data_IF_026043137390
#
_entry.id   IF_026043137390
#
_cell.length_a   1.000
_cell.length_b   1.000
_cell.length_c   1.000
_cell.angle_alpha   90.00
_cell.angle_beta   90.00
_cell.angle_gamma   90.00
#
_symmetry.space_group_name_H-M   'P 1'
#
loop_
_entity.id
_entity.type
_entity.pdbx_description
1 polymer ?
#
# COMPACT_ATOMS: atom_id res chain seq x y z
N UNK A 1 -8.56 1.10 63.07
CA UNK A 1 -8.77 2.29 62.96
C UNK A 1 -9.45 3.45 61.77
N UNK A 2 -9.88 2.51 60.68
CA UNK A 2 -10.13 3.94 59.33
C UNK A 2 -11.73 3.76 59.51
N UNK A 3 -12.12 2.88 60.31
CA UNK A 3 -13.88 3.18 60.22
C UNK A 3 -14.98 4.16 61.06
N UNK A 4 -14.03 4.95 62.05
CA UNK A 4 -14.42 5.57 62.43
C UNK A 4 -14.37 7.50 62.30
N UNK A 5 -13.41 7.35 61.00
CA UNK A 5 -13.45 8.54 60.37
C UNK A 5 -14.16 8.59 59.19
N UNK A 6 -14.47 7.75 58.13
CA UNK A 6 -16.07 8.08 57.51
C UNK A 6 -17.22 8.43 58.32
N UNK A 7 -17.48 8.03 59.32
CA UNK A 7 -18.74 7.91 59.96
C UNK A 7 -18.86 9.57 60.64
N UNK A 8 -17.93 10.16 60.92
CA UNK A 8 -17.59 10.99 61.62
C UNK A 8 -17.70 12.48 60.25
N UNK A 9 -17.23 12.10 59.40
CA UNK A 9 -17.45 13.32 57.79
C UNK A 9 -18.80 13.23 57.56
N UNK A 10 -19.86 11.86 57.94
CA UNK A 10 -20.83 11.53 56.92
C UNK A 10 -22.34 12.44 58.30
N UNK A 11 -21.61 12.54 59.33
CA UNK A 11 -22.46 12.98 60.49
C UNK A 11 -22.10 14.95 60.55
N UNK A 12 -20.77 14.94 60.31
CA UNK A 12 -20.77 16.56 60.17
C UNK A 12 -21.32 17.29 58.81
N UNK A 13 -21.50 16.38 57.80
CA UNK A 13 -22.07 16.96 56.08
C UNK A 13 -23.84 17.07 56.88
N UNK A 14 -24.38 16.18 57.63
CA UNK A 14 -25.66 16.23 57.85
C UNK A 14 -26.10 17.48 58.89
N UNK A 15 -25.17 17.35 59.54
CA UNK A 15 -25.51 18.49 60.58
C UNK A 15 -25.09 20.13 59.82
N UNK A 16 -24.25 20.25 58.53
CA UNK A 16 -23.85 21.16 58.28
C UNK A 16 -25.03 21.22 57.03
N UNK A 17 -25.63 20.64 56.74
CA UNK A 17 -26.66 20.48 55.81
C UNK A 17 -28.36 21.07 56.51
N UNK A 18 -28.41 20.30 57.81
CA UNK A 18 -29.60 20.50 58.91
C UNK A 18 -29.42 22.41 59.21
N UNK A 19 -28.39 22.54 59.11
CA UNK A 19 -28.20 24.52 59.95
C UNK A 19 -28.14 24.99 58.51
N UNK A 20 -28.16 24.58 57.46
CA UNK A 20 -27.91 25.65 56.30
C UNK A 20 -29.56 25.44 56.04
N UNK A 21 -30.49 24.33 55.96
CA UNK A 21 -32.06 24.31 55.61
C UNK A 21 -32.63 25.02 57.48
N UNK A 22 -32.54 25.85 58.23
CA UNK A 22 -33.11 26.26 59.40
C UNK A 22 -32.48 27.61 59.05
N UNK A 23 -31.58 28.30 58.44
CA UNK A 23 -31.33 29.84 57.71
C UNK A 23 -31.91 30.45 56.38
N UNK A 24 -32.29 29.18 55.73
CA UNK A 24 -33.45 29.22 54.54
C UNK A 24 -34.66 30.03 54.92
N UNK A 25 -35.17 30.16 55.81
CA UNK A 25 -36.57 30.80 55.95
C UNK A 25 -36.97 32.41 56.25
N UNK A 26 -36.12 33.18 55.42
CA UNK A 26 -36.75 34.69 55.59
C UNK A 26 -35.75 35.22 54.19
N UNK A 27 -36.33 35.75 52.77
CA UNK A 27 -35.96 36.63 52.06
C UNK A 27 -35.97 35.92 50.64
N UNK A 28 -36.67 36.73 49.75
CA UNK A 28 -36.74 36.53 48.15
C UNK A 28 -36.88 34.98 47.25
N UNK A 29 -38.46 35.54 46.97
CA UNK A 29 -39.51 34.55 46.24
C UNK A 29 -38.46 34.67 45.09
N UNK A 30 -37.34 34.56 44.46
CA UNK A 30 -36.52 34.30 43.38
C UNK A 30 -37.68 33.18 42.15
N UNK A 31 -38.07 34.38 41.67
CA UNK A 31 -38.54 33.53 40.23
C UNK A 31 -37.48 32.79 39.62
N UNK A 32 -37.94 31.20 40.26
CA UNK A 32 -37.06 29.90 39.32
C UNK A 32 -36.90 30.51 38.03
N UNK A 33 -36.00 30.61 37.27
CA UNK A 33 -36.03 31.03 35.79
C UNK A 33 -35.95 29.59 34.74
N UNK A 34 -37.10 29.19 34.87
CA UNK A 34 -37.36 27.79 33.69
C UNK A 34 -36.23 27.94 32.67
N UNK A 35 -35.43 27.14 32.11
CA UNK A 35 -34.61 27.02 31.18
C UNK A 35 -35.94 26.18 29.93
N UNK A 36 -35.91 26.89 29.07
CA UNK A 36 -36.50 26.82 28.19
C UNK A 36 -35.62 26.16 26.55
N UNK A 37 -34.69 26.82 26.82
CA UNK A 37 -33.55 26.37 25.33
C UNK A 37 -32.43 26.45 26.10
N UNK A 38 -31.47 26.00 24.77
CA UNK A 38 -30.10 26.11 24.72
C UNK A 38 -29.74 26.65 23.63
N UNK A 39 -28.61 26.99 23.59
CA UNK A 39 -27.75 26.97 21.91
C UNK A 39 -26.45 25.77 21.87
N UNK A 40 -27.08 25.26 20.82
CA UNK A 40 -25.99 24.19 20.46
C UNK A 40 -24.43 25.00 20.26
N UNK A 41 -23.49 23.91 20.10
CA UNK A 41 -22.05 24.71 19.39
C UNK A 41 -22.72 25.30 18.27
N UNK A 42 -22.96 24.59 17.24
CA UNK A 42 -23.86 25.07 15.53
C UNK A 42 -24.32 26.55 15.73
N UNK A 43 -24.61 27.06 17.01
CA UNK A 43 -25.48 28.27 17.13
C UNK A 43 -27.12 28.48 17.15
N UNK A 44 -27.62 26.87 17.01
CA UNK A 44 -28.88 26.58 16.50
C UNK A 44 -29.56 27.04 17.70
N UNK A 45 -30.21 27.14 18.07
CA UNK A 45 -31.36 27.56 19.30
C UNK A 45 -32.39 26.36 19.41
N UNK A 46 -32.27 25.04 20.29
CA UNK A 46 -32.77 24.04 20.78
C UNK A 46 -33.63 23.75 22.20
N UNK A 47 -34.70 23.21 21.93
CA UNK A 47 -35.45 23.05 23.74
C UNK A 47 -34.90 22.23 24.55
N UNK A 48 -34.79 22.72 25.52
CA UNK A 48 -33.78 22.25 27.10
C UNK A 48 -33.99 20.82 26.88
N UNK A 49 -33.67 19.94 27.77
CA UNK A 49 -33.97 18.74 27.94
C UNK A 49 -33.08 18.48 29.51
N UNK A 50 -33.62 18.40 30.51
CA UNK A 50 -32.70 17.93 31.93
C UNK A 50 -32.24 16.43 31.75
N UNK A 51 -33.07 15.60 31.59
CA UNK A 51 -32.52 14.52 31.50
C UNK A 51 -31.51 13.72 30.30
N UNK A 52 -31.05 14.67 29.75
CA UNK A 52 -29.99 14.69 28.39
C UNK A 52 -28.37 14.95 30.22
N UNK A 53 -28.75 15.54 30.86
CA UNK A 53 -27.30 15.71 31.50
C UNK A 53 -27.76 14.68 33.01
N UNK A 54 -28.66 14.46 33.45
CA UNK A 54 -28.70 13.08 33.70
C UNK A 54 -28.19 11.69 33.74
N UNK A 55 -28.70 11.74 32.28
CA UNK A 55 -28.10 10.40 31.30
C UNK A 55 -26.61 10.13 31.31
N UNK A 56 -26.45 11.96 30.98
CA UNK A 56 -24.01 11.96 30.58
C UNK A 56 -23.83 11.81 31.76
N UNK A 57 -24.38 11.88 33.26
CA UNK A 57 -23.75 11.67 34.55
C UNK A 57 -23.54 10.66 34.93
N UNK A 58 -24.82 9.76 34.52
CA UNK A 58 -25.04 8.33 34.51
C UNK A 58 -24.13 7.42 33.94
N UNK A 59 -23.77 7.56 32.51
CA UNK A 59 -23.31 6.91 31.67
C UNK A 59 -21.87 7.22 32.00
N UNK A 60 -21.20 8.70 32.24
CA UNK A 60 -19.77 8.47 33.01
C UNK A 60 -19.67 7.23 34.34
N UNK A 61 -20.66 7.92 35.01
CA UNK A 61 -20.42 6.84 36.25
C UNK A 61 -20.98 5.38 36.31
N UNK A 62 -21.17 5.16 35.09
CA UNK A 62 -21.20 3.62 35.19
C UNK A 62 -20.09 3.11 34.40
N UNK A 63 -19.08 3.66 34.15
CA UNK A 63 -17.88 3.65 34.27
C UNK A 63 -16.38 3.42 35.03
N UNK A 64 -16.91 4.02 36.26
CA UNK A 64 -16.00 4.13 37.55
C UNK A 64 -16.75 3.54 38.88
N UNK A 65 -16.77 1.94 39.05
CA UNK A 65 -16.88 1.09 39.96
C UNK A 65 -17.04 1.92 41.44
N UNK A 66 -15.95 2.46 41.71
CA UNK A 66 -15.18 3.14 43.13
C UNK A 66 -16.12 3.86 43.41
N UNK A 67 -17.18 4.83 42.70
CA UNK A 67 -17.86 6.30 42.75
C UNK A 67 -19.43 5.85 42.65
N UNK A 68 -19.59 4.60 42.62
CA UNK A 68 -20.73 3.98 42.30
C UNK A 68 -22.25 5.36 42.44
N UNK A 69 -22.69 6.13 42.34
CA UNK A 69 -23.86 7.04 42.48
C UNK A 69 -24.84 5.79 42.59
N UNK A 70 -25.89 6.22 43.58
CA UNK A 70 -27.08 5.67 43.53
C UNK A 70 -27.99 6.96 42.66
N UNK A 71 -29.49 6.37 42.53
CA UNK A 71 -30.25 7.45 42.35
C UNK A 71 -31.21 8.56 42.60
N UNK A 72 -30.25 8.40 43.85
CA UNK A 72 -30.99 9.59 44.74
C UNK A 72 -29.95 10.96 44.74
N UNK A 73 -28.23 10.23 44.78
CA UNK A 73 -27.17 10.87 44.75
C UNK A 73 -27.38 11.93 42.91
N UNK A 74 -27.60 11.11 42.00
CA UNK A 74 -27.55 11.31 40.37
C UNK A 74 -28.69 12.11 40.38
N UNK A 75 -29.96 12.51 40.83
CA UNK A 75 -31.14 13.01 41.23
C UNK A 75 -30.51 14.80 41.82
N UNK A 76 -29.82 14.56 42.94
CA UNK A 76 -29.43 15.75 44.08
C UNK A 76 -28.58 16.29 42.87
N UNK A 77 -27.25 16.15 42.31
CA UNK A 77 -26.44 16.26 41.75
C UNK A 77 -27.09 16.80 40.22
N UNK A 78 -27.99 16.29 39.65
CA UNK A 78 -28.63 16.72 38.07
C UNK A 78 -29.32 18.06 38.91
N UNK A 79 -30.43 18.53 40.25
CA UNK A 79 -30.77 19.39 40.29
C UNK A 79 -29.95 20.75 40.95
N UNK A 80 -28.84 20.24 41.38
CA UNK A 80 -27.99 20.94 41.52
C UNK A 80 -27.34 21.95 40.00
N UNK A 81 -26.99 21.16 39.15
CA UNK A 81 -26.78 21.56 38.04
C UNK A 81 -27.72 22.46 37.25
N UNK A 82 -29.01 21.99 37.23
CA UNK A 82 -30.13 22.71 37.05
C UNK A 82 -30.19 24.27 37.67
N UNK A 83 -29.80 24.12 39.00
CA UNK A 83 -29.98 25.61 39.85
C UNK A 83 -28.86 26.32 39.78
N UNK A 84 -27.54 25.73 39.16
CA UNK A 84 -26.21 26.57 39.03
C UNK A 84 -26.40 27.17 37.42
N UNK A 85 -27.10 26.42 36.58
CA UNK A 85 -27.35 26.82 35.43
C UNK A 85 -28.35 28.09 35.13
N UNK A 86 -29.66 27.79 35.81
CA UNK A 86 -30.77 29.10 36.15
C UNK A 86 -29.75 30.19 36.91
N UNK A 87 -28.62 30.44 37.06
CA UNK A 87 -28.16 31.69 37.72
C UNK A 87 -27.27 32.12 36.41
N UNK A 88 -27.00 31.53 35.25
CA UNK A 88 -26.34 31.82 34.21
C UNK A 88 -26.94 33.46 33.93
N UNK A 89 -26.32 34.20 32.89
CA UNK A 89 -27.32 35.89 32.09
C UNK A 89 -27.16 34.63 30.67
N UNK A 90 -28.67 34.76 30.09
CA UNK A 90 -29.03 34.63 29.21
C UNK A 90 -29.41 33.04 28.98
N UNK A 91 -29.56 32.44 27.61
CA UNK A 91 -30.01 31.17 26.86
C UNK A 91 -28.49 30.53 27.01
N UNK A 92 -28.36 29.37 27.85
CA UNK A 92 -26.98 28.72 28.66
C UNK A 92 -26.61 28.03 26.93
N UNK A 93 -25.20 28.11 26.33
CA UNK A 93 -24.36 27.16 25.71
C UNK A 93 -24.44 25.78 26.00
N UNK A 94 -23.88 25.04 24.99
CA UNK A 94 -23.79 23.60 25.40
C UNK A 94 -22.22 23.62 26.10
N UNK A 95 -21.47 24.57 26.26
CA UNK A 95 -19.94 24.53 26.52
C UNK A 95 -20.28 25.03 27.82
N UNK A 96 -21.12 25.80 28.23
CA UNK A 96 -21.86 26.10 29.57
C UNK A 96 -21.98 25.45 30.38
N UNK A 97 -22.96 24.18 29.80
CA UNK A 97 -23.59 23.21 30.77
C UNK A 97 -22.72 22.00 30.92
N UNK A 98 -21.89 21.75 30.44
CA UNK A 98 -20.72 21.04 30.55
C UNK A 98 -20.14 21.58 31.64
N UNK A 99 -19.29 22.79 31.72
CA UNK A 99 -18.54 23.11 32.84
C UNK A 99 -19.27 23.08 33.99
N UNK A 100 -20.50 23.05 34.10
CA UNK A 100 -21.50 23.35 35.19
C UNK A 100 -21.66 21.79 35.85
N UNK A 101 -21.87 20.98 34.48
CA UNK A 101 -21.39 19.42 35.15
C UNK A 101 -20.37 18.96 36.07
N UNK A 102 -19.35 19.57 35.48
CA UNK A 102 -17.99 19.27 35.57
C UNK A 102 -17.91 20.01 36.81
N UNK A 103 -17.71 21.11 37.13
CA UNK A 103 -17.36 21.44 38.29
C UNK A 103 -18.59 20.90 39.50
N UNK A 104 -20.00 20.58 39.58
CA UNK A 104 -20.51 20.30 40.58
C UNK A 104 -20.34 18.28 40.77
N UNK A 105 -19.88 17.86 40.01
CA UNK A 105 -18.74 16.52 39.73
C UNK A 105 -17.74 16.53 40.92
N UNK A 106 -17.10 17.99 40.62
CA UNK A 106 -15.89 17.71 41.21
C UNK A 106 -16.30 18.13 43.08
N UNK A 107 -16.98 19.45 42.85
CA UNK A 107 -17.57 20.23 44.44
C UNK A 107 -18.36 18.88 45.09
N UNK A 108 -18.71 17.44 44.56
CA UNK A 108 -19.40 16.79 45.25
C UNK A 108 -18.64 15.25 45.46
N UNK A 109 -17.35 15.83 45.23
CA UNK A 109 -16.33 14.12 45.82
C UNK A 109 -16.41 13.33 44.61
N UNK A 110 -16.96 13.61 43.40
CA UNK A 110 -17.00 12.34 42.69
C UNK A 110 -15.88 12.67 41.41
N UNK A 111 -14.48 12.76 41.88
CA UNK A 111 -13.22 13.21 40.88
C UNK A 111 -13.15 12.20 40.16
N UNK A 112 -13.37 11.07 40.09
CA UNK A 112 -13.24 9.84 38.73
C UNK A 112 -14.00 9.78 38.00
N UNK A 113 -15.16 10.04 37.72
CA UNK A 113 -16.47 10.36 37.54
C UNK A 113 -16.41 11.26 36.83
N UNK A 114 -15.69 12.55 37.30
CA UNK A 114 -16.15 14.05 36.30
C UNK A 114 -14.48 13.64 35.31
N UNK A 115 -13.26 13.34 35.70
CA UNK A 115 -12.76 12.78 34.87
C UNK A 115 -13.32 11.64 33.37
N UNK A 116 -14.25 10.81 33.98
CA UNK A 116 -14.32 10.00 32.87
C UNK A 116 -15.60 10.95 31.98
N UNK A 117 -15.94 11.90 32.19
CA UNK A 117 -16.93 12.88 32.07
C UNK A 117 -16.75 13.74 31.12
N UNK A 118 -15.01 14.54 31.54
CA UNK A 118 -14.13 14.93 30.24
C UNK A 118 -13.52 14.59 29.34
N UNK A 119 -13.08 13.20 29.77
CA UNK A 119 -12.50 13.06 28.56
C UNK A 119 -13.24 11.69 27.59
N UNK A 120 -14.71 11.78 28.12
CA UNK A 120 -15.67 11.50 27.25
C UNK A 120 -16.27 12.48 26.13
N UNK A 121 -16.27 13.55 26.67
CA UNK A 121 -16.48 14.67 26.51
C UNK A 121 -15.26 15.18 25.30
N UNK A 122 -13.99 15.49 25.64
CA UNK A 122 -12.91 15.22 24.80
C UNK A 122 -12.66 14.88 23.87
N UNK A 123 -13.11 13.52 23.52
CA UNK A 123 -13.05 11.98 22.56
C UNK A 123 -13.94 12.42 21.60
N UNK A 124 -15.44 12.77 22.08
CA UNK A 124 -16.34 13.66 21.09
C UNK A 124 -16.07 14.88 20.54
N UNK A 125 -15.41 15.40 21.09
CA UNK A 125 -15.22 16.48 20.78
C UNK A 125 -14.26 16.61 19.16
N UNK A 126 -13.69 15.76 19.68
CA UNK A 126 -12.41 15.40 18.75
C UNK A 126 -13.08 14.62 17.57
N UNK A 127 -13.80 13.80 17.64
CA UNK A 127 -14.53 13.09 16.96
C UNK A 127 -15.75 14.09 15.90
N UNK A 128 -15.93 14.58 16.31
CA UNK A 128 -16.96 16.02 15.71
C UNK A 128 -16.03 16.70 14.59
N UNK A 129 -14.87 17.24 15.16
CA UNK A 129 -13.67 18.15 14.32
C UNK A 129 -13.26 17.62 13.09
N UNK A 130 -13.11 15.99 13.90
CA UNK A 130 -12.57 14.97 12.44
C UNK A 130 -13.71 15.24 11.12
N UNK A 131 -14.83 14.68 11.82
CA UNK A 131 -15.65 14.71 10.64
C UNK A 131 -16.12 16.24 10.08
N UNK A 132 -16.09 17.02 10.69
CA UNK A 132 -15.98 18.23 10.17
C UNK A 132 -14.82 19.00 9.13
N UNK A 133 -13.58 18.56 9.45
CA UNK A 133 -12.89 18.61 8.60
C UNK A 133 -12.57 17.40 7.67
N UNK A 134 -12.82 16.01 7.76
CA UNK A 134 -13.28 15.22 6.30
C UNK A 134 -14.08 15.84 5.45
N UNK A 135 -15.06 16.21 5.94
CA UNK A 135 -16.36 16.33 5.43
C UNK A 135 -15.76 18.00 4.51
N UNK A 136 -15.18 18.51 4.45
CA UNK A 136 -14.97 20.11 3.63
C UNK A 136 -13.91 19.43 2.97
N UNK A 137 -12.67 18.37 3.06
CA UNK A 137 -11.55 17.72 2.25
C UNK A 137 -12.62 16.78 1.01
N UNK A 138 -13.78 16.55 1.49
CA UNK A 138 -14.42 15.14 -0.02
C UNK A 138 -15.12 16.30 -0.21
N UNK A 139 -15.48 17.55 0.31
CA UNK A 139 -16.34 18.54 -0.35
C UNK A 139 -15.26 19.11 -1.65
N UNK A 140 -13.94 19.32 -1.15
CA UNK A 140 -13.24 20.59 -2.04
C UNK A 140 -12.53 19.23 -2.72
N UNK A 141 -12.52 18.38 -2.47
CA UNK A 141 -12.03 16.86 -3.95
C UNK A 141 -13.40 16.46 -4.75
N UNK A 142 -14.51 16.84 -4.32
CA UNK A 142 -15.78 16.77 -5.01
C UNK A 142 -15.72 17.46 -6.04
N UNK A 143 -15.82 19.02 -5.60
CA UNK A 143 -16.11 19.94 -6.48
C UNK A 143 -15.53 20.89 -7.25
N UNK A 144 -14.05 20.93 -6.54
CA UNK A 144 -13.19 21.97 -7.15
C UNK A 144 -12.42 21.16 -8.25
N UNK A 145 -12.38 21.89 -9.44
CA UNK A 145 -11.48 21.45 -10.66
C UNK A 145 -10.00 21.42 -10.13
N UNK A 146 -9.54 19.66 -10.75
CA UNK A 146 -8.54 19.45 -10.60
C UNK A 146 -6.99 20.33 -11.22
N UNK A 147 -7.52 21.41 -11.87
CA UNK A 147 -6.55 22.58 -11.96
C UNK A 147 -6.00 23.33 -10.55
N UNK A 148 -7.30 23.65 -10.29
CA UNK A 148 -7.19 24.64 -8.82
C UNK A 148 -7.16 23.92 -7.27
N UNK A 149 -6.64 22.60 -7.33
CA UNK A 149 -6.59 21.68 -6.37
C UNK A 149 -5.38 21.46 -6.31
N UNK A 150 -4.66 21.57 -4.90
CA UNK A 150 -3.14 20.82 -4.86
C UNK A 150 -3.22 19.22 -4.70
N UNK A 151 -4.60 19.45 -3.97
CA UNK A 151 -4.81 17.58 -3.10
C UNK A 151 -4.94 16.74 -4.09
N UNK A 152 -5.61 16.92 -5.37
CA UNK A 152 -5.91 16.46 -6.51
C UNK A 152 -4.26 16.20 -7.53
N UNK A 153 -3.21 17.18 -7.33
CA UNK A 153 -1.73 17.28 -8.04
C UNK A 153 -1.02 16.48 -6.81
N UNK A 154 -1.01 16.32 -5.56
CA UNK A 154 -0.64 15.83 -4.65
C UNK A 154 0.56 14.34 -5.37
N UNK A 155 0.07 13.45 -6.36
CA UNK A 155 0.50 12.40 -6.84
C UNK A 155 0.45 12.10 -7.83
N UNK A 156 1.53 12.51 -8.22
CA UNK A 156 1.80 12.67 -10.16
C UNK A 156 1.63 11.66 -10.70
N UNK A 157 1.35 9.98 -9.88
CA UNK A 157 1.13 8.86 -10.53
C UNK A 157 -0.12 8.12 -10.34
N UNK A 158 -1.44 8.83 -10.22
CA UNK A 158 -2.79 8.68 -9.62
C UNK A 158 -3.59 9.53 -10.43
N UNK A 159 -4.36 9.91 -11.30
CA UNK A 159 -5.49 10.33 -12.16
C UNK A 159 -6.60 10.79 -11.23
N UNK A 160 -6.49 11.46 -10.38
CA UNK A 160 -7.71 11.97 -9.49
C UNK A 160 -9.04 12.30 -10.30
N UNK A 161 -8.94 12.56 -11.49
CA UNK A 161 -10.28 12.87 -12.31
C UNK A 161 -10.54 11.71 -12.89
N UNK A 162 -10.01 10.74 -12.39
CA UNK A 162 -11.01 8.99 -12.83
C UNK A 162 -11.91 8.80 -11.59
N UNK A 163 -12.78 7.80 -11.83
CA UNK A 163 -13.76 7.51 -10.46
C UNK A 163 -13.13 7.08 -9.75
N UNK A 164 -12.24 5.81 -9.68
CA UNK A 164 -11.46 5.14 -9.15
C UNK A 164 -10.27 6.05 -8.56
N UNK A 165 -9.82 7.02 -9.31
CA UNK A 165 -8.81 7.93 -8.33
C UNK A 165 -9.06 8.66 -7.38
N UNK A 166 -10.22 8.85 -7.39
CA UNK A 166 -11.14 10.32 -6.94
C UNK A 166 -11.28 9.11 -5.22
N UNK A 167 -11.78 8.03 -5.64
CA UNK A 167 -12.30 7.19 -4.35
C UNK A 167 -10.27 6.94 -3.64
N UNK A 168 -9.56 6.79 -4.53
CA UNK A 168 -8.55 6.69 -3.65
C UNK A 168 -8.36 7.51 -2.93
N UNK A 169 -8.36 9.34 -3.53
CA UNK A 169 -7.92 9.84 -2.64
C UNK A 169 -8.45 9.91 -1.76
N UNK A 170 -9.69 10.10 -1.42
CA UNK A 170 -10.80 9.94 -0.63
C UNK A 170 -10.46 8.82 0.61
N UNK A 171 -9.88 8.04 0.52
CA UNK A 171 -9.01 7.01 0.84
C UNK A 171 -7.76 7.48 2.42
N UNK A 172 -7.09 8.06 0.94
CA UNK A 172 -5.86 8.76 1.23
C UNK A 172 -6.08 9.69 2.19
N UNK A 173 -7.29 10.69 1.85
CA UNK A 173 -7.11 11.77 3.26
C UNK A 173 -7.75 11.14 4.44
N UNK A 174 -8.42 10.25 4.52
CA UNK A 174 -9.36 9.46 5.35
C UNK A 174 -8.23 9.23 6.33
N UNK A 175 -7.24 8.34 5.47
CA UNK A 175 -6.03 7.31 6.25
C UNK A 175 -5.05 8.45 7.25
N UNK A 176 -5.08 9.58 6.47
CA UNK A 176 -3.98 10.72 7.15
C UNK A 176 -4.76 11.25 8.15
N UNK A 177 -6.14 11.66 7.95
CA UNK A 177 -6.71 12.28 9.14
C UNK A 177 -6.56 11.27 10.42
N UNK A 178 -6.45 9.60 10.10
CA UNK A 178 -6.82 8.72 11.27
C UNK A 178 -5.48 8.29 11.90
N UNK A 179 -4.25 8.85 11.17
CA UNK A 179 -3.03 8.55 11.50
C UNK A 179 -2.91 9.35 12.39
N UNK A 180 -3.01 10.75 11.90
CA UNK A 180 -2.50 12.21 12.83
C UNK A 180 -3.11 12.30 14.31
N UNK A 181 -4.53 11.19 14.26
CA UNK A 181 -5.28 11.81 15.29
C UNK A 181 -5.27 10.52 16.45
N UNK A 182 -4.62 9.66 15.57
CA UNK A 182 -4.72 8.46 16.48
C UNK A 182 -3.73 7.45 16.69
N UNK A 183 -2.74 7.73 15.84
CA UNK A 183 -1.19 6.96 15.67
C UNK A 183 0.21 7.86 16.07
N UNK A 184 -0.08 9.01 15.41
CA UNK A 184 0.89 9.62 15.02
C UNK A 184 1.25 10.68 16.50
N UNK A 185 2.30 10.44 17.08
CA UNK A 185 2.49 11.31 18.53
C UNK A 185 2.20 12.80 17.84
N UNK A 186 0.84 13.65 18.85
CA UNK A 186 0.45 15.20 18.50
C UNK A 186 1.85 16.05 18.34
N UNK A 187 2.59 16.15 19.06
CA UNK A 187 3.82 16.99 18.30
C UNK A 187 4.29 16.37 16.98
N UNK A 188 4.37 15.03 16.44
CA UNK A 188 4.78 15.15 15.31
C UNK A 188 4.18 14.84 14.29
N UNK A 189 2.88 15.26 14.62
CA UNK A 189 1.63 15.54 13.72
C UNK A 189 1.57 16.80 13.24
N UNK A 190 1.97 17.71 14.75
CA UNK A 190 1.83 19.54 14.46
C UNK A 190 3.09 19.48 14.14
N UNK A 191 4.10 19.32 13.92
CA UNK A 191 5.38 19.62 13.09
C UNK A 191 5.55 18.93 11.56
N UNK A 192 4.55 18.26 11.26
CA UNK A 192 4.14 17.80 9.78
C UNK A 192 3.43 18.89 9.69
N UNK A 193 2.53 19.15 9.98
CA UNK A 193 1.32 20.06 9.86
C UNK A 193 1.53 21.70 9.32
N UNK A 194 2.70 22.00 10.03
CA UNK A 194 3.82 23.03 10.45
C UNK A 194 4.83 23.15 8.85
N UNK A 195 4.75 21.67 8.72
CA UNK A 195 6.18 22.11 7.31
C UNK A 195 7.60 21.81 8.05
N UNK A 196 7.62 21.85 9.46
CA UNK A 196 8.93 21.69 10.17
C UNK A 196 9.48 20.17 9.67
N UNK A 197 8.34 18.99 9.82
CA UNK A 197 9.27 17.98 9.32
C UNK A 197 8.45 17.29 7.97
N UNK A 198 8.72 16.31 7.04
CA UNK A 198 7.86 15.90 6.25
C UNK A 198 7.91 13.99 6.39
N UNK A 199 6.52 13.76 6.93
CA UNK A 199 6.29 12.34 6.82
C UNK A 199 5.86 11.91 5.10
N UNK A 200 6.53 11.00 4.57
CA UNK A 200 6.26 10.57 3.15
C UNK A 200 5.43 9.36 3.51
N UNK A 201 4.19 9.34 2.20
CA UNK A 201 3.44 8.53 2.13
C UNK A 201 2.54 7.82 3.33
N UNK A 202 2.07 9.12 4.41
CA UNK A 202 1.53 9.09 5.83
C UNK A 202 0.33 8.25 5.73
N UNK A 203 -0.11 8.20 4.24
CA UNK A 203 -1.69 7.25 3.89
C UNK A 203 -1.44 5.81 4.26
N UNK A 204 -0.48 5.68 4.10
CA UNK A 204 0.23 4.04 3.98
C UNK A 204 1.06 3.67 5.62
N UNK A 205 1.09 4.73 6.36
CA UNK A 205 2.13 4.81 7.22
C UNK A 205 2.25 3.46 8.16
N UNK A 206 1.16 2.64 8.15
CA UNK A 206 1.27 1.58 8.90
C UNK A 206 0.76 0.42 8.17
N UNK A 207 0.68 -0.06 6.52
CA UNK A 207 -0.64 -1.02 6.37
C UNK A 207 0.77 -1.65 4.95
N UNK A 208 1.73 -0.99 4.37
CA UNK A 208 2.47 -1.71 3.95
C UNK A 208 4.01 -1.36 3.27
N UNK A 209 4.59 -2.43 2.73
CA UNK A 209 6.02 -1.78 2.32
C UNK A 209 6.31 -0.27 1.24
N UNK A 210 6.90 0.42 1.41
CA UNK A 210 6.87 1.58 0.64
C UNK A 210 7.83 1.19 -0.69
N UNK A 211 8.77 0.60 -0.81
CA UNK A 211 9.96 0.55 -2.12
C UNK A 211 10.39 -1.18 -1.66
N UNK A 212 10.26 -1.48 -2.78
CA UNK A 212 11.41 -2.64 -2.97
C UNK A 212 11.78 -3.15 -3.92
N UNK A 213 13.12 -3.85 -4.00
CA UNK A 213 13.72 -4.95 -5.39
C UNK A 213 13.59 -6.14 -5.60
N UNK A 214 13.16 -6.12 -6.50
CA UNK A 214 12.61 -7.77 -7.14
C UNK A 214 13.84 -8.32 -7.77
N UNK A 215 14.06 -9.58 -7.63
CA UNK A 215 15.15 -10.11 -7.99
C UNK A 215 14.69 -11.50 -8.82
N UNK A 216 14.78 -10.98 -10.48
CA UNK A 216 14.11 -11.70 -11.13
C UNK A 216 14.38 -13.17 -11.58
N UNK A 217 15.66 -13.21 -10.90
CA UNK A 217 16.75 -14.51 -11.31
C UNK A 217 16.49 -15.61 -10.08
N UNK A 218 16.27 -14.91 -9.23
CA UNK A 218 15.37 -15.91 -7.67
C UNK A 218 13.59 -15.96 -8.50
N UNK A 219 12.83 -15.13 -8.68
CA UNK A 219 11.82 -15.50 -9.08
C UNK A 219 11.73 -16.40 -10.42
N UNK A 220 12.35 -16.70 -11.28
CA UNK A 220 12.06 -17.31 -12.85
C UNK A 220 12.79 -18.38 -12.48
N UNK A 221 14.03 -18.76 -11.30
CA UNK A 221 14.47 -20.14 -11.63
C UNK A 221 13.50 -21.21 -10.84
N UNK A 222 12.56 -20.67 -10.35
CA UNK A 222 11.37 -22.07 -9.98
C UNK A 222 9.98 -21.63 -10.14
N UNK A 223 9.21 -20.33 -10.75
CA UNK A 223 8.68 -19.67 -10.96
C UNK A 223 7.92 -19.54 -9.97
N UNK A 224 6.94 -18.24 -10.10
CA UNK A 224 5.81 -17.62 -9.25
C UNK A 224 4.63 -17.42 -9.00
N UNK A 225 3.54 -17.26 -8.20
CA UNK A 225 2.61 -17.01 -8.07
C UNK A 225 2.50 -15.35 -7.59
N UNK A 226 1.08 -15.38 -8.60
CA UNK A 226 0.84 -13.57 -8.19
C UNK A 226 -0.67 -13.78 -7.70
N UNK A 227 -1.08 -14.88 -6.71
CA UNK A 227 -2.09 -15.27 -5.89
C UNK A 227 -3.59 -15.83 -6.80
N UNK A 228 -3.28 -15.57 -8.39
CA UNK A 228 -4.62 -15.81 -9.21
C UNK A 228 -3.90 -17.15 -10.54
N UNK A 229 -2.39 -17.95 -9.54
CA UNK A 229 -1.91 -19.27 -10.22
C UNK A 229 -0.65 -19.19 -10.42
N UNK A 230 -0.13 -20.51 -11.17
CA UNK A 230 1.32 -20.27 -10.75
C UNK A 230 2.28 -20.32 -12.29
N UNK A 231 2.96 -19.35 -12.21
CA UNK A 231 3.99 -18.87 -13.69
C UNK A 231 5.18 -19.82 -13.38
N UNK A 232 5.37 -20.59 -14.38
CA UNK A 232 6.63 -21.26 -14.52
C UNK A 232 7.68 -20.52 -15.04
N UNK A 233 8.88 -20.89 -15.21
CA UNK A 233 10.19 -20.77 -15.81
C UNK A 233 10.17 -20.31 -16.97
N UNK A 234 10.32 -19.68 -17.32
CA UNK A 234 10.12 -19.04 -18.43
C UNK A 234 11.32 -19.21 -19.62
N UNK A 235 10.67 -19.73 -21.01
CA UNK A 235 11.80 -20.10 -21.79
C UNK A 235 12.23 -19.67 -22.84
N UNK A 236 12.23 -18.36 -23.37
CA UNK A 236 12.70 -17.74 -24.42
C UNK A 236 12.31 -16.04 -23.86
N UNK A 237 13.41 -15.12 -24.61
CA UNK A 237 13.58 -13.95 -23.70
C UNK A 237 12.35 -13.20 -23.98
N UNK A 238 11.35 -13.41 -24.72
CA UNK A 238 9.69 -12.80 -24.84
C UNK A 238 9.07 -13.55 -23.54
N UNK A 239 9.22 -14.41 -23.23
CA UNK A 239 8.86 -15.21 -22.16
C UNK A 239 9.33 -14.06 -20.63
N UNK A 240 10.40 -14.28 -20.99
CA UNK A 240 11.41 -13.60 -19.55
C UNK A 240 10.89 -11.96 -19.73
N UNK A 241 10.93 -11.14 -20.97
CA UNK A 241 10.60 -9.88 -20.41
C UNK A 241 8.89 -9.90 -20.22
N UNK A 242 7.75 -10.94 -20.71
CA UNK A 242 6.50 -10.50 -20.23
C UNK A 242 6.31 -10.98 -18.98
N UNK A 243 7.52 -11.76 -17.95
CA UNK A 243 6.99 -12.16 -16.92
C UNK A 243 7.18 -11.10 -15.81
N UNK A 244 8.72 -10.15 -16.50
CA UNK A 244 9.30 -9.52 -15.92
C UNK A 244 8.14 -8.35 -15.82
N UNK A 245 7.78 -7.90 -16.41
CA UNK A 245 6.30 -7.33 -16.78
C UNK A 245 5.23 -7.83 -15.71
N UNK A 246 5.15 -8.37 -15.25
CA UNK A 246 3.95 -9.61 -14.72
C UNK A 246 4.05 -9.29 -13.10
N UNK A 247 5.66 -9.25 -13.10
CA UNK A 247 6.17 -9.75 -11.66
C UNK A 247 6.07 -8.29 -11.41
N UNK A 248 6.22 -7.29 -12.26
CA UNK A 248 6.32 -5.48 -11.57
C UNK A 248 4.81 -4.98 -11.48
N UNK A 249 4.05 -5.64 -12.14
CA UNK A 249 2.55 -5.32 -12.12
C UNK A 249 1.84 -5.96 -10.91
N UNK A 250 2.26 -7.08 -10.99
CA UNK A 250 1.26 -7.46 -9.91
C UNK A 250 1.61 -6.91 -8.73
N UNK A 251 3.54 -6.51 -8.18
CA UNK A 251 4.03 -6.29 -7.01
C UNK A 251 3.36 -4.41 -6.65
N UNK A 252 3.22 -3.85 -7.76
CA UNK A 252 2.79 -2.64 -7.78
C UNK A 252 1.10 -2.77 -6.86
N UNK A 253 0.46 -3.56 -7.07
CA UNK A 253 -0.71 -3.52 -6.49
C UNK A 253 -0.51 -4.22 -4.79
N UNK A 254 0.65 -4.56 -4.52
CA UNK A 254 1.15 -4.95 -3.22
C UNK A 254 1.82 -4.32 -2.10
N UNK A 255 2.53 -3.28 -2.63
CA UNK A 255 3.22 -2.46 -2.40
C UNK A 255 2.67 -0.93 -2.64
N UNK A 256 3.71 -0.04 -1.95
CA UNK A 256 3.61 1.07 -1.85
C UNK A 256 4.75 2.04 -2.46
N UNK A 257 4.75 2.93 -3.43
CA UNK A 257 6.04 3.44 -3.78
C UNK A 257 6.96 2.85 -5.54
N UNK A 258 8.37 3.07 -5.33
CA UNK A 258 9.07 3.00 -6.35
C UNK A 258 9.56 1.30 -6.35
N UNK A 259 9.94 0.66 -7.44
CA UNK A 259 10.04 -0.55 -7.47
C UNK A 259 11.33 -0.79 -8.21
N UNK A 260 12.38 -1.64 -7.83
CA UNK A 260 13.78 -2.25 -8.77
C UNK A 260 13.86 -3.04 -8.77
N UNK A 261 14.42 -3.30 -10.34
CA UNK A 261 15.18 -4.54 -10.60
C UNK A 261 16.38 -4.44 -10.50
N UNK A 262 17.36 -4.95 -9.86
CA UNK A 262 18.75 -4.19 -9.32
C UNK A 262 19.23 -5.24 -10.51
N UNK A 263 19.20 -6.21 -10.88
CA UNK A 263 19.93 -7.42 -11.60
C UNK A 263 19.35 -7.61 -13.02
N UNK A 264 18.79 -6.99 -13.93
CA UNK A 264 17.81 -6.71 -14.94
C UNK A 264 18.73 -7.60 -15.90
N UNK A 265 19.61 -7.23 -16.54
CA UNK A 265 20.61 -7.69 -17.20
C UNK A 265 21.32 -9.51 -17.12
N UNK A 266 21.51 -9.54 -15.88
CA UNK A 266 21.43 -10.97 -15.78
C UNK A 266 20.51 -11.79 -16.02
N UNK A 267 19.20 -11.10 -15.36
CA UNK A 267 17.90 -12.06 -15.27
C UNK A 267 17.83 -12.09 -17.17
N UNK A 268 17.47 -10.98 -17.83
CA UNK A 268 17.35 -11.00 -18.85
C UNK A 268 18.34 -11.93 -19.78
N UNK A 269 19.60 -11.74 -19.46
CA UNK A 269 20.65 -12.87 -20.44
C UNK A 269 20.90 -14.39 -20.16
N UNK A 270 19.32 -14.71 -18.89
CA UNK A 270 19.58 -16.15 -19.21
C UNK A 270 18.06 -16.64 -20.54
N UNK A 271 17.46 -15.61 -20.23
CA UNK A 271 16.28 -15.40 -21.60
C UNK A 271 16.73 -15.83 -23.04
N UNK A 272 17.56 -14.50 -22.87
CA UNK A 272 18.74 -14.74 -24.44
C UNK A 272 19.44 -15.98 -24.79
N UNK A 273 20.08 -16.54 -23.93
CA UNK A 273 20.78 -17.73 -23.74
C UNK A 273 19.97 -18.84 -24.70
N UNK A 274 18.40 -19.24 -23.63
CA UNK A 274 17.67 -20.16 -24.02
C UNK A 274 17.20 -19.52 -25.31
N UNK A 275 16.73 -18.47 -25.78
CA UNK A 275 16.40 -18.06 -27.31
C UNK A 275 18.21 -18.62 -27.90
N UNK A 276 19.04 -18.35 -27.98
CA UNK A 276 19.88 -18.69 -28.78
C UNK A 276 20.13 -19.97 -29.12
N UNK A 277 20.17 -20.68 -28.16
CA UNK A 277 19.81 -22.03 -28.09
C UNK A 277 19.27 -22.87 -28.54
N UNK A 278 17.94 -22.35 -28.52
CA UNK A 278 16.78 -22.90 -29.44
C UNK A 278 16.39 -22.41 -30.77
N UNK A 279 17.31 -21.17 -31.17
CA UNK A 279 17.16 -21.09 -32.82
C UNK A 279 18.71 -21.55 -32.78
N UNK A 280 19.60 -21.58 -32.48
CA UNK A 280 20.83 -22.39 -32.89
C UNK A 280 20.37 -24.04 -33.69
N UNK A 281 20.09 -24.56 -32.69
CA UNK A 281 18.78 -26.06 -32.98
C UNK A 281 18.41 -26.16 -34.39
N UNK A 282 17.63 -24.76 -34.10
CA UNK A 282 16.86 -24.82 -35.32
C UNK A 282 17.17 -24.94 -36.26
N UNK A 283 17.96 -23.99 -36.61
CA UNK A 283 18.90 -23.57 -37.74
C UNK A 283 20.06 -24.37 -38.32
N UNK A 284 20.72 -25.42 -37.47
CA UNK A 284 21.37 -26.66 -37.19
C UNK A 284 20.48 -27.73 -38.00
N UNK A 285 19.11 -27.53 -37.65
CA UNK A 285 18.36 -28.94 -38.26
C UNK A 285 18.16 -28.52 -39.74
N UNK A 286 17.44 -27.34 -39.84
CA UNK A 286 17.16 -26.50 -41.27
C UNK A 286 18.50 -26.74 -42.19
N UNK A 287 19.53 -26.40 -41.57
CA UNK A 287 20.57 -26.41 -42.69
C UNK A 287 21.03 -27.70 -43.30
N UNK A 288 20.98 -28.93 -42.32
CA UNK A 288 21.60 -29.96 -42.66
C UNK A 288 20.11 -31.01 -43.34
N UNK A 289 18.84 -30.19 -43.19
CA UNK A 289 17.62 -31.30 -43.96
C UNK A 289 17.74 -30.16 -45.68
N UNK A 290 18.43 -28.65 -45.63
CA UNK A 290 18.53 -28.37 -47.46
C UNK A 290 19.51 -28.68 -47.62
N UNK A 291 20.89 -28.45 -46.80
CA UNK A 291 22.05 -28.71 -47.54
C UNK A 291 22.81 -30.09 -48.17
N UNK A 292 22.07 -31.53 -47.20
CA UNK A 292 22.43 -32.38 -47.40
C UNK A 292 21.27 -33.27 -47.77
N UNK A 293 19.78 -32.65 -48.50
CA UNK A 293 18.73 -32.71 -48.99
C UNK A 293 17.86 -34.24 -48.43
N UNK A 294 17.92 -34.37 -46.75
CA UNK A 294 17.72 -35.03 -46.08
C UNK A 294 16.31 -34.59 -45.58
N UNK A 295 15.40 -35.83 -45.19
CA UNK A 295 14.05 -35.54 -44.37
C UNK A 295 14.06 -34.55 -43.08
N UNK A 296 13.02 -34.03 -43.32
CA UNK A 296 12.89 -32.89 -41.77
C UNK A 296 12.53 -33.99 -40.51
N UNK A 297 12.37 -35.60 -40.91
CA UNK A 297 12.39 -36.36 -39.65
C UNK A 297 13.95 -36.99 -39.63
N UNK A 298 14.12 -36.93 -40.84
CA UNK A 298 15.93 -37.50 -40.29
C UNK A 298 16.77 -36.74 -39.67
N UNK A 299 16.88 -35.41 -40.26
CA UNK A 299 17.53 -34.27 -39.63
C UNK A 299 17.20 -33.54 -38.69
N UNK A 300 16.02 -33.63 -37.79
CA UNK A 300 15.48 -33.83 -36.38
C UNK A 300 15.96 -35.17 -35.48
N UNK A 301 16.17 -35.84 -36.19
CA UNK A 301 16.35 -36.98 -35.27
C UNK A 301 17.88 -36.96 -35.24
N UNK A 302 18.73 -36.72 -36.15
CA UNK A 302 20.54 -36.55 -36.09
C UNK A 302 20.48 -35.43 -35.06
N UNK A 303 19.77 -34.02 -35.11
CA UNK A 303 19.90 -32.78 -34.22
C UNK A 303 19.09 -33.60 -33.13
N UNK A 304 18.51 -34.31 -32.99
CA UNK A 304 18.52 -35.34 -31.60
C UNK A 304 19.94 -35.81 -30.30
N UNK A 305 20.21 -36.71 -31.98
CA UNK A 305 21.69 -37.18 -31.35
C UNK A 305 22.86 -36.58 -31.26
N UNK A 306 22.84 -34.97 -32.37
CA UNK A 306 24.00 -34.35 -31.42
C UNK A 306 23.54 -33.73 -29.93
N UNK A 307 22.68 -33.61 -30.12
CA UNK A 307 22.60 -32.99 -28.24
C UNK A 307 22.54 -33.89 -27.29
N UNK A 308 22.13 -35.02 -27.85
CA UNK A 308 22.63 -36.40 -26.95
C UNK A 308 24.15 -36.24 -26.51
N UNK A 309 24.52 -36.77 -27.85
CA UNK A 309 26.11 -36.87 -27.55
C UNK A 309 26.99 -35.11 -27.35
N UNK A 310 26.45 -34.36 -27.81
CA UNK A 310 27.37 -33.03 -27.43
C UNK A 310 26.49 -32.39 -26.04
N UNK A 311 25.55 -32.50 -25.77
CA UNK A 311 24.63 -31.72 -24.47
C UNK A 311 23.96 -30.51 -25.47
N UNK A 312 23.31 -30.16 -24.94
CA UNK A 312 22.54 -28.91 -25.38
C UNK A 312 23.36 -27.18 -25.03
N UNK A 313 24.42 -26.68 -23.88
CA UNK A 313 24.89 -25.79 -23.57
C UNK A 313 25.87 -25.09 -24.64
N UNK A 314 24.81 -24.77 -25.75
CA UNK A 314 25.39 -23.77 -26.48
C UNK A 314 25.40 -21.98 -26.24
N UNK A 315 26.58 -21.48 -26.16
CA UNK A 315 26.15 -20.17 -26.14
C UNK A 315 26.54 -19.11 -27.35
N UNK A 316 26.92 -17.54 -26.86
CA UNK A 316 27.37 -17.04 -28.36
C UNK A 316 28.94 -17.46 -27.86
N UNK A 317 29.26 -17.87 -26.65
CA UNK A 317 30.63 -17.50 -26.11
C UNK A 317 30.92 -19.02 -26.38
N UNK A 318 30.61 -20.13 -26.45
CA UNK A 318 30.99 -21.48 -26.66
C UNK A 318 30.34 -21.63 -28.10
N UNK A 319 30.09 -21.25 -28.66
CA UNK A 319 29.27 -21.59 -30.11
C UNK A 319 30.54 -22.07 -30.92
N UNK A 320 31.75 -21.67 -30.94
CA UNK A 320 32.87 -22.05 -31.98
C UNK A 320 34.08 -23.45 -31.10
N UNK A 321 33.81 -23.43 -30.06
CA UNK A 321 34.06 -24.85 -29.10
C UNK A 321 32.89 -25.91 -29.54
N UNK A 322 31.96 -25.66 -29.77
CA UNK A 322 31.00 -26.96 -29.83
C UNK A 322 30.59 -26.86 -31.46
N UNK A 323 31.43 -26.22 -32.36
CA UNK A 323 31.37 -26.48 -33.98
C UNK A 323 32.49 -27.22 -34.17
N UNK A 324 33.90 -27.19 -33.35
CA UNK A 324 34.67 -28.50 -33.04
C UNK A 324 34.09 -29.69 -32.79
N UNK A 325 33.35 -29.44 -31.38
CA UNK A 325 32.93 -30.95 -31.22
C UNK A 325 32.02 -31.66 -32.39
N UNK A 326 31.15 -30.64 -33.59
CA UNK A 326 30.28 -30.97 -33.83
C UNK A 326 31.45 -31.76 -35.15
N UNK A 327 32.37 -30.82 -35.73
CA UNK A 327 33.28 -31.76 -36.29
C UNK A 327 33.32 -32.98 -36.39
N UNK A 328 33.94 -32.97 -35.15
CA UNK A 328 34.24 -34.57 -34.94
C UNK A 328 33.68 -35.54 -34.36
N UNK A 329 32.50 -35.40 -34.21
CA UNK A 329 31.35 -35.97 -33.53
C UNK A 329 30.98 -36.40 -35.02
N UNK A 330 30.23 -35.77 -35.95
CA UNK A 330 29.13 -35.55 -37.03
C UNK A 330 29.42 -37.16 -38.13
N UNK A 331 30.65 -37.05 -38.26
CA UNK A 331 31.11 -38.09 -39.53
C UNK A 331 31.39 -39.56 -38.68
N UNK A 332 31.69 -39.48 -37.46
CA UNK A 332 31.80 -41.19 -36.60
C UNK A 332 30.36 -41.56 -36.49
N UNK A 333 29.28 -40.74 -36.03
CA UNK A 333 27.85 -41.02 -35.93
C UNK A 333 27.12 -41.68 -36.73
N UNK A 334 27.88 -40.72 -38.36
CA UNK A 334 26.86 -41.40 -39.44
C UNK A 334 27.82 -42.60 -40.00
N UNK A 335 29.12 -42.41 -39.59
CA UNK A 335 29.65 -44.02 -40.24
C UNK A 335 29.07 -44.86 -39.42
N UNK A 336 28.99 -45.14 -38.30
CA UNK A 336 28.46 -46.68 -37.22
C UNK A 336 27.26 -46.37 -37.75
N UNK A 337 26.17 -44.97 -37.73
CA UNK A 337 24.57 -46.03 -38.76
C UNK A 337 24.27 -45.89 -39.92
N UNK A 338 25.67 -45.80 -40.72
CA UNK A 338 25.07 -46.12 -42.01
C UNK A 338 24.18 -45.03 -43.07
N UNK A 339 24.23 -44.01 -42.76
CA UNK A 339 23.99 -42.79 -43.32
C UNK A 339 25.39 -42.60 -44.33
N UNK A 340 24.71 -41.64 -45.25
CA UNK A 340 25.30 -40.42 -46.36
C UNK A 340 26.40 -39.74 -45.36
N UNK A 341 27.99 -39.93 -45.26
CA UNK A 341 29.07 -39.03 -44.27
C UNK A 341 29.17 -37.81 -44.85
N UNK A 342 28.57 -37.11 -43.68
CA UNK A 342 29.03 -35.56 -43.84
C UNK A 342 30.06 -35.17 -43.28
N UNK A 343 30.92 -34.56 -44.09
CA UNK A 343 31.96 -34.43 -43.84
C UNK A 343 32.71 -33.10 -42.65
N UNK A 344 33.54 -33.18 -41.83
CA UNK A 344 33.71 -32.67 -40.44
C UNK A 344 33.63 -30.86 -41.11
N UNK A 345 34.29 -31.01 -42.07
CA UNK A 345 34.61 -29.38 -42.48
C UNK A 345 33.25 -28.72 -42.71
N UNK A 346 32.02 -29.86 -43.44
CA UNK A 346 30.74 -29.67 -43.83
C UNK A 346 30.35 -29.37 -42.25
N UNK A 347 30.41 -30.26 -41.51
CA UNK A 347 29.69 -30.92 -40.15
C UNK A 347 30.05 -29.17 -39.15
N UNK A 348 31.28 -28.59 -39.53
CA UNK A 348 31.63 -27.35 -39.11
C UNK A 348 30.86 -25.74 -39.77
N UNK A 349 30.37 -26.12 -40.79
CA UNK A 349 30.08 -24.78 -41.84
C UNK A 349 28.66 -25.26 -41.24
N UNK A 350 28.09 -26.09 -40.98
CA UNK A 350 26.55 -26.38 -40.43
C UNK A 350 26.52 -25.45 -39.03
N UNK A 351 27.44 -25.61 -38.20
CA UNK A 351 27.94 -24.88 -37.14
C UNK A 351 27.99 -23.64 -37.09
N UNK A 352 28.37 -23.29 -38.16
CA UNK A 352 28.87 -21.68 -37.85
C UNK A 352 27.61 -21.00 -38.67
N UNK A 353 27.06 -21.60 -39.72
CA UNK A 353 25.78 -21.15 -40.21
C UNK A 353 24.72 -20.89 -39.33
N UNK A 354 24.52 -22.00 -38.05
CA UNK A 354 23.42 -22.25 -37.15
C UNK A 354 24.00 -21.21 -36.18
N UNK A 355 24.93 -21.30 -35.54
CA UNK A 355 25.64 -19.64 -34.74
C UNK A 355 25.19 -18.49 -35.31
N UNK A 356 25.74 -18.18 -36.62
CA UNK A 356 25.50 -16.88 -37.51
C UNK A 356 24.05 -16.83 -37.40
N UNK A 357 22.82 -17.39 -37.77
CA UNK A 357 21.61 -17.88 -37.62
C UNK A 357 20.64 -17.28 -36.49
N UNK A 358 21.20 -18.36 -35.41
CA UNK A 358 20.94 -18.16 -34.24
C UNK A 358 21.18 -17.01 -33.17
N UNK A 359 22.10 -15.90 -33.61
CA UNK A 359 22.43 -14.43 -33.52
C UNK A 359 21.44 -13.60 -34.14
N UNK A 360 21.94 -13.47 -35.31
CA UNK A 360 20.31 -13.14 -36.15
C UNK A 360 19.16 -12.78 -35.47
N UNK A 361 18.66 -14.56 -35.18
CA UNK A 361 17.18 -14.57 -34.43
C UNK A 361 17.04 -13.97 -33.49
N UNK A 362 18.35 -14.28 -32.63
CA UNK A 362 18.31 -13.81 -31.02
C UNK A 362 18.11 -11.84 -30.64
N UNK A 363 18.96 -11.80 -31.49
CA UNK A 363 19.27 -10.40 -31.57
C UNK A 363 17.47 -9.50 -32.23
N UNK A 364 16.77 -9.97 -33.07
CA UNK A 364 16.19 -9.58 -33.51
C UNK A 364 14.48 -10.20 -32.57
N UNK A 365 14.65 -11.08 -31.74
CA UNK A 365 13.57 -11.63 -30.70
C UNK A 365 13.76 -10.73 -29.32
N UNK A 366 14.60 -10.50 -28.95
CA UNK A 366 15.21 -9.55 -28.00
C UNK A 366 15.08 -8.15 -27.75
N UNK A 367 15.18 -7.47 -29.20
CA UNK A 367 14.95 -6.36 -29.67
C UNK A 367 13.19 -6.22 -29.57
N UNK A 368 12.23 -7.02 -29.95
CA UNK A 368 10.95 -7.04 -29.65
C UNK A 368 10.33 -7.44 -28.45
N UNK A 369 11.69 -7.92 -27.96
CA UNK A 369 10.87 -8.37 -26.28
C UNK A 369 11.38 -7.37 -25.45
N UNK A 370 12.38 -6.62 -25.79
CA UNK A 370 12.48 -5.61 -24.97
C UNK A 370 11.64 -3.95 -25.47
N UNK A 371 11.08 -3.97 -26.48
CA UNK A 371 10.72 -3.35 -27.22
C UNK A 371 9.01 -3.14 -26.33
N UNK A 372 9.14 -4.03 -26.29
CA UNK A 372 7.17 -4.74 -25.72
C UNK A 372 7.37 -5.00 -23.95
N UNK A 373 8.53 -4.86 -23.73
CA UNK A 373 8.41 -4.31 -22.12
C UNK A 373 8.58 -2.94 -21.89
N UNK A 374 9.33 -1.79 -22.52
CA UNK A 374 8.91 -0.67 -22.36
C UNK A 374 7.45 -0.10 -22.59
N UNK A 375 7.19 -0.70 -23.88
CA UNK A 375 5.63 -0.74 -24.11
C UNK A 375 4.70 -0.88 -22.86
N UNK A 376 4.97 -2.02 -22.03
CA UNK A 376 3.90 -2.44 -21.63
C UNK A 376 4.03 -1.59 -19.56
N UNK A 377 5.20 -1.48 -19.50
CA UNK A 377 5.64 -0.48 -18.82
C UNK A 377 5.13 0.87 -18.54
N UNK A 378 5.04 1.27 -19.67
CA UNK A 378 4.68 3.26 -19.88
C UNK A 378 3.27 2.64 -20.04
N UNK A 379 2.52 2.16 -20.43
CA UNK A 379 1.42 2.26 -21.26
C UNK A 379 -0.28 1.51 -20.01
N UNK A 380 0.63 0.45 -19.18
CA UNK A 380 -0.45 -0.71 -18.64
C UNK A 380 -0.46 -0.42 -17.72
N UNK A 381 -1.74 -0.09 -17.16
CA UNK A 381 -2.48 0.42 -15.60
C UNK A 381 -2.30 -0.66 -14.88
N UNK A 382 -1.84 -1.07 -13.64
CA UNK A 382 -1.75 -2.21 -13.38
C UNK A 382 -2.63 -1.91 -11.75
N UNK A 383 -2.79 -0.91 -11.81
CA UNK A 383 -3.42 -0.34 -10.28
C UNK A 383 -4.88 0.75 -10.72
N UNK A 384 -5.68 0.51 -9.68
CA UNK A 384 -6.54 1.64 -9.87
C UNK A 384 -6.20 2.92 -9.74
N UNK A 385 -7.02 3.91 -10.41
CA UNK A 385 -6.27 5.52 -10.41
C UNK A 385 -5.51 5.37 -12.21
N UNK A 386 -5.41 4.69 -12.46
CA UNK A 386 -4.63 4.81 -14.03
C UNK A 386 -3.39 5.07 -13.69
N UNK A 387 -2.20 4.24 -12.40
CA UNK A 387 -1.68 4.40 -12.10
C UNK A 387 -0.23 3.09 -13.40
N UNK A 388 0.39 3.62 -14.01
CA UNK A 388 1.58 3.12 -14.11
C UNK A 388 2.61 2.46 -13.36
N UNK A 389 3.29 1.27 -13.30
CA UNK A 389 4.14 0.79 -12.67
C UNK A 389 5.84 2.10 -12.04
N UNK A 390 5.88 2.56 -11.69
CA UNK A 390 6.97 3.83 -11.16
C UNK A 390 8.25 2.78 -10.88
N UNK A 391 8.95 2.43 -11.93
CA UNK A 391 9.89 0.83 -11.85
C UNK A 391 11.06 1.61 -12.35
N UNK A 392 12.40 1.14 -11.58
CA UNK A 392 13.68 0.98 -12.40
C UNK A 392 14.25 0.19 -12.56
N UNK A 393 14.98 0.11 -13.69
CA UNK A 393 15.44 -1.68 -13.97
C UNK A 393 17.66 -0.96 -14.47
N UNK A 394 17.64 -1.64 -13.32
CA UNK A 394 19.41 -1.43 -13.57
C UNK A 394 20.30 -2.55 -14.48
N UNK A 395 20.90 -2.31 -15.48
CA UNK A 395 21.56 -2.74 -16.06
C UNK A 395 23.54 -2.39 -16.66
N UNK A 396 23.96 -2.97 -17.21
CA UNK A 396 25.05 -2.43 -17.66
C UNK A 396 26.33 -3.45 -16.86
N UNK A 397 26.01 -4.07 -15.90
CA UNK A 397 27.16 -4.77 -14.96
C UNK A 397 27.35 -6.20 -15.43
N UNK A 398 26.75 -6.89 -16.30
CA UNK A 398 26.64 -8.12 -17.37
C UNK A 398 27.26 -7.67 -18.40
N UNK A 399 28.71 -8.25 -18.39
CA UNK A 399 29.58 -8.39 -19.60
C UNK A 399 29.50 -9.51 -20.13
N UNK A 400 29.00 -10.71 -20.57
CA UNK A 400 28.24 -11.52 -21.37
C UNK A 400 27.78 -11.08 -22.13
N UNK A 401 28.33 -11.56 -23.94
CA UNK A 401 27.65 -11.09 -24.94
C UNK A 401 25.73 -11.12 -24.43
N UNK A 402 25.51 -11.76 -24.24
CA UNK A 402 24.19 -12.24 -23.57
C UNK A 402 23.76 -11.17 -22.95
N UNK A 403 23.86 -10.48 -22.08
CA UNK A 403 23.60 -9.36 -21.33
C UNK A 403 24.19 -7.94 -21.74
N UNK A 404 25.02 -7.94 -22.83
CA UNK A 404 25.15 -6.66 -23.38
C UNK A 404 24.26 -6.59 -24.56
N UNK A 405 24.02 -7.67 -25.26
CA UNK A 405 22.58 -7.62 -26.23
C UNK A 405 21.38 -6.97 -25.70
N UNK A 406 20.52 -7.59 -24.36
CA UNK A 406 19.94 -6.83 -23.71
C UNK A 406 20.14 -5.26 -23.35
N UNK A 407 21.16 -4.84 -22.72
CA UNK A 407 21.32 -3.79 -22.61
C UNK A 407 21.44 -2.88 -23.90
N UNK A 408 22.01 -3.23 -24.83
CA UNK A 408 22.43 -2.02 -26.14
C UNK A 408 20.76 -2.02 -26.70
N UNK A 409 20.09 -3.01 -26.31
CA UNK A 409 18.49 -2.98 -27.42
C UNK A 409 17.56 -1.98 -26.95
N UNK A 410 17.68 -2.02 -25.22
CA UNK A 410 16.93 -1.44 -24.33
C UNK A 410 17.65 -0.18 -24.37
N UNK A 411 18.69 0.85 -24.36
CA UNK A 411 18.76 2.08 -24.40
C UNK A 411 18.50 2.16 -25.79
N UNK A 412 18.33 1.72 -27.18
CA UNK A 412 18.30 2.43 -28.16
C UNK A 412 17.03 3.03 -28.20
N UNK A 413 15.72 2.09 -27.71
CA UNK A 413 14.64 1.79 -27.60
C UNK A 413 13.95 3.11 -26.77
N UNK A 414 14.64 3.07 -25.22
CA UNK A 414 14.52 4.25 -24.24
C UNK A 414 14.81 5.61 -24.83
N UNK A 415 15.92 6.06 -25.92
CA UNK A 415 16.25 7.02 -26.40
C UNK A 415 15.32 7.76 -27.07
N UNK A 416 14.48 7.30 -28.12
CA UNK A 416 13.56 7.90 -29.02
C UNK A 416 11.97 8.24 -27.73
#
# INVERSE_FOLDING_TARGET
>A
MYRKSAYNRKYRKRKAKALRLCRRGETEREVKRMIRYIVKRSGDKVSFDARKIKSAIFKANTRIAAERMSDADLNELTEEVLTALEKLPGTPTAQEIQNVVEEKLLAADYAKTANAYINYRTEHEHLREMDDELVKIFENLTFRPSEEDDLKRENANINADTAMGTMLKYGSESAKAFYDKYVIPPEIAKAHASGDIHIHDKDFYALTETCCQIDLLKLFQDGFSTGHGYLREPNDIRSYAALACIAIQANQNEMHGGQSVPNFDYAMAEGVKKTYRKQYFRALAQYIEVRFDMSASDAAALTAAIKEALGTDVTMHTAEAYAEKLRAFLPRHQAENGFQIITGDAARAAAEYAAKTAYKETDAATYQAMEALVHNLNTMNSRAGAQVPFSSLNYGTDTSPEGRMTCLLYTSDAAD
#
